data_IF_085933716430
#
_entry.id   IF_085933716430
#
_cell.length_a   1.000
_cell.length_b   1.000
_cell.length_c   1.000
_cell.angle_alpha   90.00
_cell.angle_beta   90.00
_cell.angle_gamma   90.00
#
_symmetry.space_group_name_H-M   'P 1'
#
loop_
_entity.id
_entity.type
_entity.pdbx_description
1 polymer ?
#
# COMPACT_ATOMS: atom_id res chain seq x y z
N UNK A 1 1.08 9.92 -22.49
CA UNK A 1 0.52 9.36 -20.92
C UNK A 1 2.50 9.16 -20.24
N UNK A 2 2.30 9.72 -19.23
CA UNK A 2 4.01 9.62 -18.85
C UNK A 2 4.21 8.25 -18.25
N UNK A 3 4.88 7.46 -17.04
CA UNK A 3 5.22 6.63 -16.72
C UNK A 3 4.69 7.17 -15.77
N UNK A 4 5.29 8.20 -14.92
CA UNK A 4 4.50 9.18 -14.04
C UNK A 4 3.31 9.41 -13.78
N UNK A 5 2.45 10.04 -15.20
CA UNK A 5 0.98 9.69 -14.74
C UNK A 5 0.76 8.45 -14.76
N UNK A 6 0.84 7.58 -15.12
CA UNK A 6 -0.02 6.20 -15.18
C UNK A 6 0.47 5.71 -13.32
N UNK A 7 1.40 5.65 -13.03
CA UNK A 7 1.30 5.55 -11.59
C UNK A 7 0.86 6.38 -10.44
N UNK A 8 0.26 7.28 -10.49
CA UNK A 8 -0.59 8.66 -10.08
C UNK A 8 -2.12 8.05 -10.75
N UNK A 9 -2.61 7.07 -11.19
CA UNK A 9 -3.74 7.20 -11.64
C UNK A 9 -4.39 5.87 -10.36
N UNK A 10 -3.20 4.91 -10.13
CA UNK A 10 -3.39 3.78 -9.20
C UNK A 10 -3.07 4.54 -7.86
N UNK A 11 -1.85 4.99 -7.18
CA UNK A 11 -2.20 6.14 -6.02
C UNK A 11 -3.68 6.95 -5.72
N UNK A 12 -4.21 7.66 -6.68
CA UNK A 12 -5.10 8.59 -6.64
C UNK A 12 -6.23 7.55 -5.97
N UNK A 13 -6.30 6.26 -6.88
CA UNK A 13 -7.45 5.18 -7.00
C UNK A 13 -7.12 5.17 -5.37
N UNK A 14 -6.40 4.18 -5.02
CA UNK A 14 -6.11 3.84 -3.70
C UNK A 14 -6.43 4.81 -2.44
N UNK A 15 -5.95 6.43 -3.03
CA UNK A 15 -6.34 8.11 -1.69
C UNK A 15 -7.86 8.17 -1.61
N UNK A 16 -8.64 7.67 -2.86
CA UNK A 16 -10.17 7.84 -2.61
C UNK A 16 -10.32 6.97 -2.10
N UNK A 17 -9.76 5.48 -1.80
CA UNK A 17 -10.89 4.44 -0.95
C UNK A 17 -10.47 4.61 0.17
N UNK A 18 -9.10 5.27 0.40
CA UNK A 18 -9.04 5.64 2.01
C UNK A 18 -9.69 6.52 2.10
N UNK A 19 -9.96 7.72 1.70
CA UNK A 19 -11.32 8.86 1.62
C UNK A 19 -11.97 8.35 2.04
N UNK A 20 -13.17 7.17 1.62
CA UNK A 20 -14.21 7.04 1.90
C UNK A 20 -14.48 6.17 2.95
N UNK A 21 -13.48 5.47 3.65
CA UNK A 21 -13.20 4.89 4.84
C UNK A 21 -13.16 6.05 5.44
N UNK A 22 -13.18 7.31 5.35
CA UNK A 22 -12.75 8.53 6.26
C UNK A 22 -11.26 8.95 6.81
N UNK A 23 -10.14 7.88 6.00
CA UNK A 23 -8.68 8.64 6.26
C UNK A 23 -8.50 10.02 5.41
N UNK A 24 -7.55 10.70 5.56
CA UNK A 24 -6.95 12.08 5.32
C UNK A 24 -5.54 11.57 3.87
N UNK A 25 -6.00 10.18 3.41
CA UNK A 25 -5.29 9.88 2.64
C UNK A 25 -4.84 10.99 1.47
N UNK A 26 -4.20 10.97 0.94
CA UNK A 26 -3.01 11.75 0.15
C UNK A 26 -1.45 11.08 -0.76
N UNK A 27 -1.39 11.07 -1.85
CA UNK A 27 -0.21 10.41 -2.43
C UNK A 27 0.89 11.25 -2.24
N UNK A 28 1.87 10.58 -1.44
CA UNK A 28 3.15 11.10 -1.55
C UNK A 28 4.12 11.73 -2.70
N UNK A 29 4.39 13.14 -2.15
CA UNK A 29 4.79 14.09 -3.44
C UNK A 29 6.67 13.61 -3.61
N UNK A 30 7.24 12.53 -2.89
CA UNK A 30 8.63 12.40 -2.51
C UNK A 30 9.02 10.63 -2.82
N UNK A 31 8.03 10.12 -3.92
CA UNK A 31 8.44 8.60 -4.32
C UNK A 31 9.51 8.37 -5.06
N UNK A 32 11.00 8.14 -3.90
CA UNK A 32 12.30 7.98 -4.13
C UNK A 32 13.13 8.85 -3.26
N UNK A 33 12.80 9.46 -2.06
CA UNK A 33 13.07 10.21 -0.82
C UNK A 33 12.99 9.33 0.07
N UNK A 34 14.69 8.83 0.84
CA UNK A 34 14.48 8.16 1.84
C UNK A 34 14.33 8.48 3.28
N UNK A 35 13.03 9.46 3.05
CA UNK A 35 12.31 10.44 4.42
C UNK A 35 10.58 9.78 3.91
N UNK A 36 10.12 9.37 2.62
CA UNK A 36 9.04 9.10 2.80
C UNK A 36 8.51 7.78 2.94
N UNK A 37 7.50 7.38 3.85
CA UNK A 37 7.21 5.76 4.31
C UNK A 37 5.97 5.85 3.19
N UNK A 38 6.28 5.18 1.89
CA UNK A 38 5.32 4.50 0.77
C UNK A 38 5.08 5.96 -0.29
N UNK A 39 4.42 5.31 -0.73
CA UNK A 39 3.31 5.98 -2.02
C UNK A 39 2.32 6.99 -1.76
N UNK A 40 1.96 6.28 -0.55
CA UNK A 40 0.53 6.99 0.27
C UNK A 40 0.69 7.93 1.76
N UNK A 41 0.11 9.01 2.06
CA UNK A 41 0.81 9.62 3.29
C UNK A 41 -1.10 10.29 3.78
N UNK A 42 -1.15 10.35 5.40
CA UNK A 42 -2.07 11.20 5.80
C UNK A 42 -3.04 9.31 6.22
N UNK A 43 -2.18 8.78 6.36
CA UNK A 43 -2.75 7.22 7.11
C UNK A 43 -1.44 6.74 8.09
N UNK A 44 -2.21 6.19 9.22
CA UNK A 44 -1.19 6.09 10.13
C UNK A 44 -0.40 4.47 10.67
N UNK A 45 -1.65 3.64 10.32
CA UNK A 45 -1.35 2.03 10.37
C UNK A 45 -1.06 1.67 9.37
N UNK A 46 -0.88 2.42 8.21
CA UNK A 46 -0.27 1.51 6.94
C UNK A 46 0.99 1.75 6.15
N UNK A 47 2.15 1.52 6.02
CA UNK A 47 3.00 2.10 4.78
C UNK A 47 2.45 1.06 2.94
N UNK A 48 1.93 2.22 2.47
CA UNK A 48 1.70 1.44 1.30
C UNK A 48 1.97 1.75 0.10
N UNK A 49 2.71 1.11 -0.54
CA UNK A 49 3.38 0.82 -1.65
C UNK A 49 2.79 0.75 -3.12
N UNK A 50 2.96 1.72 -4.05
CA UNK A 50 1.62 1.12 -5.06
C UNK A 50 2.69 0.81 -6.16
N UNK A 51 2.23 -0.65 -7.57
CA UNK A 51 2.87 -0.54 -8.51
C UNK A 51 2.36 -1.11 -9.87
N UNK A 52 2.66 -0.14 -10.92
CA UNK A 52 1.73 -0.56 -11.85
C UNK A 52 2.54 -1.34 -12.85
N UNK A 53 2.38 -2.78 -12.93
CA UNK A 53 2.77 -3.84 -14.34
C UNK A 53 2.10 -3.58 -15.43
N UNK A 54 2.80 -3.71 -16.67
CA UNK A 54 2.34 -4.10 -17.49
C UNK A 54 2.11 -4.80 -18.04
N UNK A 55 1.91 -5.85 -17.18
CA UNK A 55 1.44 -7.26 -17.58
C UNK A 55 0.23 -8.15 -17.21
N UNK A 56 -0.36 -9.13 -17.98
CA UNK A 56 -1.50 -9.75 -17.72
C UNK A 56 -1.43 -9.84 -16.70
N UNK A 57 -0.36 -11.42 -15.84
CA UNK A 57 -0.19 -11.90 -14.87
C UNK A 57 0.64 -10.56 -13.72
N UNK A 58 0.24 -10.73 -12.49
CA UNK A 58 0.84 -10.00 -11.08
C UNK A 58 1.54 -11.20 -10.60
N UNK A 59 3.05 -11.21 -10.61
CA UNK A 59 4.10 -11.75 -9.95
C UNK A 59 4.91 -10.93 -8.95
N UNK A 60 5.25 -11.30 -8.01
CA UNK A 60 5.82 -10.78 -6.59
C UNK A 60 6.88 -11.42 -6.43
N UNK A 61 8.30 -10.72 -6.62
CA UNK A 61 9.64 -11.67 -6.37
C UNK A 61 9.50 -11.40 -5.04
N UNK A 62 10.21 -12.47 -3.68
CA UNK A 62 9.96 -12.27 -2.64
C UNK A 62 11.02 -10.87 -2.07
N UNK A 63 12.09 -10.92 -3.20
CA UNK A 63 12.87 -9.56 -2.75
C UNK A 63 12.37 -8.13 -2.55
N UNK A 64 11.73 -8.05 -3.22
CA UNK A 64 10.97 -6.82 -3.17
C UNK A 64 9.79 -6.64 -2.84
N UNK A 65 9.16 -7.83 -2.03
CA UNK A 65 8.38 -7.59 -0.80
C UNK A 65 9.43 -7.16 0.54
N UNK A 66 10.69 -7.85 0.56
CA UNK A 66 11.07 -7.92 1.87
C UNK A 66 11.96 -6.34 1.89
N UNK A 67 12.38 -5.75 0.98
CA UNK A 67 12.80 -4.13 0.76
C UNK A 67 11.43 -3.61 1.21
N UNK A 68 10.10 -3.65 0.66
CA UNK A 68 8.86 -2.98 1.19
C UNK A 68 9.15 -2.56 3.46
N UNK A 69 9.19 -4.09 3.35
CA UNK A 69 9.41 -4.21 5.07
C UNK A 69 10.38 -3.60 5.56
N UNK A 70 11.65 -3.86 5.11
CA UNK A 70 12.41 -3.23 5.08
C UNK A 70 12.55 -1.58 5.34
N UNK A 71 12.19 -1.03 4.60
CA UNK A 71 11.67 0.26 4.58
C UNK A 71 10.74 0.86 5.84
N UNK A 72 10.13 -0.17 6.53
CA UNK A 72 9.31 0.38 7.68
C UNK A 72 10.16 0.47 8.60
N UNK A 73 10.21 1.70 9.54
CA UNK A 73 11.65 1.55 10.49
C UNK A 73 10.78 0.23 11.72
N UNK A 74 11.59 -0.10 12.35
CA UNK A 74 11.28 -1.26 13.58
C UNK A 74 10.81 -0.83 14.42
N UNK A 75 10.57 0.43 14.83
CA UNK A 75 9.69 1.06 15.89
C UNK A 75 8.60 1.30 15.45
N UNK A 76 8.09 1.10 14.12
CA UNK A 76 6.96 1.68 13.54
C UNK A 76 5.47 0.95 13.60
N UNK A 77 4.26 1.07 14.19
CA UNK A 77 3.38 0.44 14.46
C UNK A 77 2.65 0.57 12.94
N UNK A 78 2.75 0.55 11.74
CA UNK A 78 2.38 0.72 10.56
C UNK A 78 2.79 -0.88 10.06
N UNK A 79 1.84 -1.38 9.38
CA UNK A 79 1.55 -2.36 9.17
C UNK A 79 2.18 -2.33 6.99
N UNK A 80 3.13 -2.88 6.42
CA UNK A 80 3.02 -2.99 5.05
C UNK A 80 2.19 -3.59 4.15
N UNK A 81 1.82 -2.38 3.41
CA UNK A 81 0.60 -2.80 2.54
C UNK A 81 1.34 -2.77 0.75
N UNK A 82 1.32 -3.88 0.04
CA UNK A 82 1.54 -3.60 -1.40
C UNK A 82 0.38 -3.65 -2.49
N UNK A 83 0.28 -2.67 -3.07
CA UNK A 83 -1.16 -3.12 -4.34
C UNK A 83 -0.15 -2.57 -5.27
N UNK A 84 -0.94 -4.08 -5.88
CA UNK A 84 -0.50 -4.17 -7.59
C UNK A 84 -1.33 -3.68 -8.49
N UNK A 85 -1.57 -3.39 -9.51
CA UNK A 85 -2.28 -3.08 -10.85
C UNK A 85 -1.62 -3.69 -12.40
N UNK A 86 -2.20 -4.59 -12.96
CA UNK A 86 -2.00 -5.30 -13.88
C UNK A 86 -2.24 -4.05 -15.12
N UNK A 87 -2.36 -4.78 -16.47
CA UNK A 87 -2.82 -3.74 -17.65
C UNK A 87 -4.09 -3.94 -17.68
N UNK A 88 -4.88 -5.05 -16.98
CA UNK A 88 -6.68 -5.26 -17.00
C UNK A 88 -6.66 -4.23 -16.35
N UNK A 89 -6.39 -3.51 -15.21
CA UNK A 89 -7.00 -2.57 -14.41
C UNK A 89 -7.42 -3.81 -12.91
N UNK A 90 -7.18 -5.37 -13.07
CA UNK A 90 -7.40 -6.06 -12.18
C UNK A 90 -6.02 -5.79 -10.62
N UNK A 91 -6.33 -5.28 -9.54
CA UNK A 91 -6.26 -5.38 -8.22
C UNK A 91 -5.58 -6.26 -7.40
N UNK A 92 -4.02 -6.51 -6.87
CA UNK A 92 -3.86 -7.24 -5.77
C UNK A 92 -3.62 -6.67 -4.70
N UNK A 93 -3.76 -6.69 -3.26
CA UNK A 93 -3.24 -6.53 -1.95
C UNK A 93 -2.48 -7.23 -1.78
N UNK A 94 -1.27 -7.05 -1.31
CA UNK A 94 -0.09 -8.39 -0.61
C UNK A 94 0.03 -7.71 1.12
N UNK A 95 -0.22 -8.27 1.66
CA UNK A 95 0.14 -8.23 3.24
C UNK A 95 0.92 -9.72 3.78
N UNK A 96 2.11 -9.44 4.42
CA UNK A 96 1.99 -10.90 5.39
C UNK A 96 0.74 -11.47 6.21
N UNK A 97 1.11 -12.48 6.08
CA UNK A 97 -0.05 -13.31 7.02
C UNK A 97 -0.65 -13.19 8.29
N UNK A 98 0.69 -12.75 8.78
CA UNK A 98 0.58 -12.57 10.47
C UNK A 98 -0.07 -11.33 10.49
N UNK A 99 0.23 -10.31 9.64
CA UNK A 99 -0.49 -8.89 9.67
C UNK A 99 -1.89 -8.86 9.13
N UNK A 100 -1.87 -9.53 8.56
CA UNK A 100 -2.94 -10.14 8.20
C UNK A 100 -4.32 -10.75 9.34
N UNK A 101 -4.09 -11.36 10.08
CA UNK A 101 -4.54 -12.11 11.29
C UNK A 101 -4.44 -11.15 12.57
N UNK A 102 -3.48 -10.67 12.81
CA UNK A 102 -3.50 -9.08 13.41
C UNK A 102 -4.43 -8.15 13.09
N UNK A 103 -4.81 -7.62 11.67
CA UNK A 103 -5.88 -6.59 11.33
C UNK A 103 -7.21 -7.74 11.72
N UNK A 104 -7.08 -9.12 11.54
CA UNK A 104 -8.76 -9.40 11.93
C UNK A 104 -8.81 -10.06 12.89
N UNK A 105 -7.80 -9.82 14.10
CA UNK A 105 -8.02 -9.33 15.48
C UNK A 105 -8.34 -7.89 16.25
N UNK A 106 -8.07 -6.60 15.28
CA UNK A 106 -8.51 -5.60 15.87
C UNK A 106 -9.81 -5.23 15.22
N UNK A 107 -10.68 -6.28 14.06
CA UNK A 107 -12.08 -5.91 13.72
C UNK A 107 -12.70 -6.79 14.34
N UNK A 108 -11.96 -8.20 14.70
CA UNK A 108 -13.37 -8.71 15.86
C UNK A 108 -13.23 -8.15 16.72
N UNK A 109 -12.24 -7.33 17.38
CA UNK A 109 -12.59 -6.50 18.67
C UNK A 109 -13.59 -5.34 18.64
N UNK A 110 -13.46 -5.12 17.71
CA UNK A 110 -14.38 -3.29 17.64
C UNK A 110 -15.61 -3.96 17.00
N UNK A 111 -16.24 -5.06 16.67
CA UNK A 111 -17.09 -5.87 16.60
C UNK A 111 -18.55 -6.15 18.20
N UNK A 112 -17.20 -6.39 18.87
CA UNK A 112 -17.56 -7.12 20.13
C UNK A 112 -17.50 -5.36 21.12
N UNK A 113 -17.41 -4.70 20.68
CA UNK A 113 -17.29 -3.11 21.70
C UNK A 113 -18.84 -2.35 21.30
#
# INVERSE_FOLDING_TARGET
>A
MSTWDIGRELENYICEKFKELGFNARPSNGSGNKGSVGDITGITDWAVECKKRNTKDITIKQDVWDKLNEEIPLASERLPLYILENKNKKRLAVLDVEDFFRLLEKIKLLQES
#
